data_IF_942371703022
#
_entry.id   IF_942371703022
#
_cell.length_a   1.000
_cell.length_b   1.000
_cell.length_c   1.000
_cell.angle_alpha   90.00
_cell.angle_beta   90.00
_cell.angle_gamma   90.00
#
_symmetry.space_group_name_H-M   'P 1'
#
loop_
_entity.id
_entity.type
_entity.pdbx_description
1 polymer ?
#
# COMPACT_ATOMS: atom_id res chain seq x y z
N UNK A 1 40.46 3.53 -38.47
CA UNK A 1 39.66 3.47 -37.42
C UNK A 1 39.18 2.29 -36.34
N UNK A 2 40.31 1.94 -35.59
CA UNK A 2 40.04 0.91 -34.98
C UNK A 2 41.19 0.87 -33.91
N UNK A 3 41.81 2.45 -33.57
CA UNK A 3 42.51 2.74 -31.96
C UNK A 3 41.82 3.31 -31.28
N UNK A 4 40.63 3.95 -31.84
CA UNK A 4 39.96 4.57 -30.79
C UNK A 4 38.84 4.27 -29.90
N UNK A 5 38.43 3.13 -29.94
CA UNK A 5 37.34 2.82 -28.83
C UNK A 5 37.96 1.91 -28.28
N UNK A 6 39.11 1.82 -28.06
CA UNK A 6 39.92 1.31 -26.96
C UNK A 6 40.22 1.91 -25.70
N UNK A 7 40.73 3.24 -25.51
CA UNK A 7 40.55 4.53 -24.95
C UNK A 7 39.60 4.07 -24.41
N UNK A 8 38.03 4.39 -24.39
CA UNK A 8 37.13 4.82 -23.94
C UNK A 8 36.72 3.50 -22.95
N UNK A 9 36.51 2.58 -23.58
CA UNK A 9 36.20 1.13 -22.34
C UNK A 9 37.48 1.30 -21.22
N UNK A 10 38.25 1.28 -21.28
CA UNK A 10 39.52 1.86 -19.79
C UNK A 10 39.18 1.94 -19.05
N UNK A 11 38.43 3.69 -19.12
CA UNK A 11 38.12 4.37 -18.36
C UNK A 11 36.91 4.81 -17.63
N UNK A 12 36.11 3.87 -18.44
CA UNK A 12 34.83 3.49 -17.88
C UNK A 12 34.89 2.15 -16.58
N UNK A 13 35.60 1.31 -17.01
CA UNK A 13 35.99 0.26 -16.06
C UNK A 13 36.82 0.75 -14.88
N UNK A 14 37.82 1.50 -14.63
CA UNK A 14 38.26 2.08 -13.88
C UNK A 14 37.13 3.30 -12.75
N UNK A 15 36.15 3.73 -13.33
CA UNK A 15 35.18 4.39 -12.28
C UNK A 15 34.55 3.37 -11.73
N UNK A 16 33.96 2.73 -12.63
CA UNK A 16 32.90 1.56 -12.13
C UNK A 16 33.65 0.99 -10.67
N UNK A 17 34.72 0.32 -10.75
CA UNK A 17 35.95 -0.27 -9.67
C UNK A 17 36.09 0.84 -8.38
N UNK A 18 35.93 1.64 -8.94
CA UNK A 18 36.17 2.76 -7.74
C UNK A 18 34.65 3.04 -7.04
N UNK A 19 33.91 2.98 -7.79
CA UNK A 19 32.68 3.24 -6.95
C UNK A 19 32.00 2.41 -5.92
N UNK A 20 31.93 1.00 -6.79
CA UNK A 20 31.75 -0.24 -6.25
C UNK A 20 32.66 -0.47 -4.89
N UNK A 21 34.13 0.08 -4.79
CA UNK A 21 34.68 0.25 -3.11
C UNK A 21 34.38 0.91 -2.44
N UNK A 22 33.85 2.56 -2.64
CA UNK A 22 33.44 2.92 -2.14
C UNK A 22 32.00 2.90 -0.95
N UNK A 23 31.35 2.20 -1.93
CA UNK A 23 30.12 1.60 -0.93
C UNK A 23 30.04 0.28 -0.06
N UNK A 24 31.22 -0.24 -0.52
CA UNK A 24 31.59 -1.56 0.93
C UNK A 24 31.86 -0.79 2.33
N UNK A 25 32.38 0.09 2.33
CA UNK A 25 33.46 0.70 3.38
C UNK A 25 32.88 1.34 4.79
N UNK A 26 31.44 1.18 4.82
CA UNK A 26 30.76 2.07 6.22
C UNK A 26 29.76 0.64 7.07
N UNK A 27 30.45 -0.92 7.12
CA UNK A 27 30.08 -1.58 8.05
C UNK A 27 31.15 -1.87 9.26
N UNK A 28 31.23 -1.11 10.40
CA UNK A 28 32.05 -1.67 11.15
C UNK A 28 32.28 -0.49 12.21
N UNK A 29 31.45 -0.63 13.29
CA UNK A 29 31.92 -0.39 15.02
C UNK A 29 30.66 -0.29 15.73
N UNK A 30 30.28 -1.05 17.05
CA UNK A 30 30.96 -1.47 17.87
C UNK A 30 29.54 -0.76 18.73
N UNK A 31 29.38 -1.91 19.94
CA UNK A 31 29.61 -2.53 20.83
C UNK A 31 28.46 -3.37 20.79
N UNK A 32 28.39 -4.37 21.86
CA UNK A 32 28.03 -4.99 22.96
C UNK A 32 28.65 -5.32 23.74
N UNK A 33 28.37 -4.28 25.31
CA UNK A 33 28.99 -4.59 26.29
C UNK A 33 28.54 -5.55 27.11
N UNK A 34 29.39 -6.86 27.24
CA UNK A 34 29.18 -7.22 28.26
C UNK A 34 30.69 -7.96 28.88
N UNK A 35 31.01 -7.84 30.69
CA UNK A 35 31.91 -8.44 30.87
C UNK A 35 33.03 -7.75 31.66
N UNK A 36 32.83 -7.15 32.72
CA UNK A 36 33.57 -7.38 33.66
C UNK A 36 33.24 -6.81 35.29
N UNK A 37 33.34 -7.38 36.19
CA UNK A 37 33.04 -7.42 37.45
C UNK A 37 33.21 -6.65 38.26
N UNK A 38 32.85 -5.57 38.85
CA UNK A 38 32.42 -4.64 39.88
C UNK A 38 32.13 -5.32 41.48
N UNK A 39 32.43 -6.08 42.29
CA UNK A 39 32.16 -6.39 43.66
C UNK A 39 31.98 -4.87 44.21
N UNK A 40 30.58 -4.58 45.01
CA UNK A 40 30.72 -4.51 46.44
C UNK A 40 29.48 -3.58 46.94
N UNK A 41 29.06 -4.12 48.20
CA UNK A 41 27.74 -3.07 49.14
C UNK A 41 26.74 -2.11 48.32
N UNK A 42 25.56 -3.15 49.28
CA UNK A 42 24.09 -2.29 48.95
C UNK A 42 24.37 -1.00 49.87
N UNK A 43 23.06 0.13 49.71
CA UNK A 43 21.68 -0.15 50.07
C UNK A 43 20.82 -0.02 49.03
N UNK A 44 19.74 -0.32 49.33
CA UNK A 44 18.58 -0.49 48.08
C UNK A 44 17.82 0.60 48.59
N UNK A 45 18.11 1.75 48.27
CA UNK A 45 17.35 2.83 47.88
C UNK A 45 16.36 2.66 46.24
N UNK A 46 15.29 2.40 46.87
CA UNK A 46 13.62 2.22 46.06
C UNK A 46 13.35 3.58 45.33
N UNK A 47 14.38 4.23 44.40
CA UNK A 47 14.10 4.78 43.36
C UNK A 47 12.97 4.49 42.60
N UNK A 48 11.93 4.69 42.39
CA UNK A 48 10.52 4.30 41.72
C UNK A 48 10.97 5.54 40.54
N UNK A 49 11.65 5.02 40.07
CA UNK A 49 11.80 5.71 38.28
C UNK A 49 10.02 5.26 37.36
N UNK A 50 9.18 6.00 37.89
CA UNK A 50 8.31 6.31 37.09
C UNK A 50 8.21 7.31 36.01
N UNK A 51 8.69 7.17 35.42
CA UNK A 51 9.30 8.12 34.08
C UNK A 51 8.90 7.26 33.04
N UNK A 52 7.44 6.57 32.33
CA UNK A 52 7.90 5.50 31.52
C UNK A 52 8.86 5.55 30.39
N UNK A 53 9.82 4.68 30.22
CA UNK A 53 10.91 4.75 29.09
C UNK A 53 10.11 5.07 27.94
N UNK A 54 10.18 6.43 27.22
CA UNK A 54 9.89 7.07 25.83
C UNK A 54 10.03 5.70 24.79
N UNK A 55 9.17 5.38 24.32
CA UNK A 55 9.84 4.19 23.33
C UNK A 55 9.76 2.42 23.91
N UNK A 56 9.23 2.15 24.82
CA UNK A 56 8.96 0.91 25.32
C UNK A 56 7.52 0.40 24.71
N UNK A 57 6.86 1.11 23.75
CA UNK A 57 5.61 0.68 23.31
C UNK A 57 5.65 0.58 21.60
N UNK A 58 6.59 -0.28 21.33
CA UNK A 58 6.90 -0.79 20.21
C UNK A 58 5.66 -2.69 20.02
N UNK A 59 5.53 -2.09 18.68
CA UNK A 59 4.56 -3.17 18.10
C UNK A 59 5.63 -4.28 17.52
N UNK A 60 4.64 -4.70 17.21
CA UNK A 60 5.30 -6.22 16.55
C UNK A 60 6.63 -6.32 14.78
N UNK A 61 6.22 -5.29 14.70
CA UNK A 61 7.47 -4.40 13.75
C UNK A 61 7.87 -3.39 13.97
N UNK A 62 8.24 -3.56 15.28
CA UNK A 62 9.15 -2.14 16.26
C UNK A 62 9.05 -0.89 16.24
N UNK A 63 7.87 -0.66 15.59
CA UNK A 63 6.87 0.64 15.48
C UNK A 63 6.61 1.12 17.33
N UNK A 64 7.08 2.18 17.25
CA UNK A 64 6.59 3.18 18.67
C UNK A 64 5.35 4.24 18.40
N UNK A 65 4.17 3.65 18.90
CA UNK A 65 2.88 4.42 18.37
C UNK A 65 3.12 5.37 19.13
N UNK A 66 3.87 6.16 20.60
CA UNK A 66 3.45 6.92 21.22
C UNK A 66 4.57 7.87 20.64
N UNK A 67 5.50 7.41 20.19
CA UNK A 67 6.15 8.45 19.10
C UNK A 67 5.20 9.06 17.58
N UNK A 68 4.36 7.97 17.61
CA UNK A 68 3.44 8.51 16.56
C UNK A 68 4.17 7.62 14.99
N UNK A 69 4.80 6.79 15.17
CA UNK A 69 4.93 5.93 13.95
C UNK A 69 3.88 4.31 14.17
N UNK A 70 3.96 4.25 12.96
CA UNK A 70 2.84 3.61 12.09
C UNK A 70 3.56 2.38 11.29
N UNK A 71 3.43 0.88 11.34
CA UNK A 71 4.28 0.22 10.15
C UNK A 71 3.55 0.50 8.90
N UNK A 72 4.01 0.81 7.91
CA UNK A 72 3.99 0.66 6.66
C UNK A 72 4.48 -0.43 5.79
N UNK A 73 3.53 -1.41 5.04
CA UNK A 73 3.42 -2.18 4.44
C UNK A 73 4.54 -2.60 3.34
N UNK A 74 4.41 -1.79 2.35
CA UNK A 74 4.64 -1.10 1.13
C UNK A 74 6.06 -0.85 0.97
N UNK A 75 6.62 -0.08 2.30
CA UNK A 75 8.07 0.52 2.30
C UNK A 75 8.25 -0.43 3.46
N UNK A 76 8.16 -1.28 3.83
CA UNK A 76 8.93 -2.26 5.03
C UNK A 76 9.29 -1.47 6.40
N UNK A 77 8.98 -0.03 6.85
CA UNK A 77 9.43 0.41 7.61
C UNK A 77 8.10 1.36 8.03
N UNK A 78 8.96 1.86 9.50
CA UNK A 78 8.08 2.44 10.37
C UNK A 78 7.66 3.97 10.00
N UNK A 79 6.41 4.94 10.00
CA UNK A 79 6.35 6.06 9.02
C UNK A 79 5.13 6.58 10.16
N UNK A 80 6.00 8.13 10.45
CA UNK A 80 4.96 9.36 10.49
C UNK A 80 4.23 9.54 9.49
N UNK A 81 2.66 10.09 9.75
CA UNK A 81 1.94 9.96 8.78
C UNK A 81 2.05 11.88 8.16
N UNK A 82 2.73 12.48 8.56
CA UNK A 82 3.31 13.74 8.56
C UNK A 82 4.67 14.22 7.97
N UNK A 83 5.33 12.84 8.48
CA UNK A 83 6.79 13.20 7.50
C UNK A 83 6.61 12.07 6.26
N UNK A 84 6.18 11.17 6.16
CA UNK A 84 5.91 10.10 4.90
C UNK A 84 4.66 9.63 5.02
N UNK A 85 4.04 9.93 3.75
CA UNK A 85 2.82 9.08 3.93
C UNK A 85 3.04 7.46 3.92
N UNK A 86 2.46 6.83 4.61
CA UNK A 86 1.99 5.21 3.68
C UNK A 86 1.47 5.24 2.91
N UNK A 87 1.40 4.80 1.65
CA UNK A 87 0.49 4.73 0.87
C UNK A 87 -0.94 3.64 0.60
N UNK A 88 -0.44 2.84 1.68
CA UNK A 88 -1.36 1.80 1.94
C UNK A 88 -2.92 2.44 2.48
N UNK A 89 -3.69 3.56 2.37
CA UNK A 89 -5.01 3.54 2.63
C UNK A 89 -5.49 4.26 1.55
N UNK A 90 -5.98 3.57 0.81
CA UNK A 90 -6.87 3.60 -0.19
C UNK A 90 -6.91 5.31 -1.78
N UNK A 91 -5.75 6.03 -1.18
CA UNK A 91 -5.75 6.83 -2.52
C UNK A 91 -4.77 6.54 -3.29
N UNK A 92 -4.22 5.51 -3.40
CA UNK A 92 -3.62 4.69 -4.78
C UNK A 92 -4.36 4.20 -4.68
N UNK A 93 -5.12 3.16 -4.35
CA UNK A 93 -6.35 2.30 -4.62
C UNK A 93 -7.58 2.63 -5.71
N UNK A 94 -7.71 4.36 -5.09
CA UNK A 94 -9.06 5.29 -5.96
C UNK A 94 -8.19 5.32 -6.60
N UNK A 95 -7.16 6.11 -6.97
CA UNK A 95 -6.68 6.49 -8.15
C UNK A 95 -6.01 5.17 -9.43
N UNK A 96 -6.14 3.85 -8.89
CA UNK A 96 -5.67 2.68 -9.97
C UNK A 96 -7.45 2.44 -10.19
N UNK A 97 -8.19 2.27 -9.55
CA UNK A 97 -9.75 1.81 -9.56
C UNK A 97 -9.46 2.83 -10.98
N UNK A 98 -9.59 4.04 -10.78
CA UNK A 98 -10.21 5.13 -11.36
C UNK A 98 -9.31 5.02 -12.92
N UNK A 99 -8.07 4.53 -13.19
CA UNK A 99 -7.64 4.52 -14.14
C UNK A 99 -8.23 3.18 -14.70
N UNK A 100 -8.60 2.20 -14.52
CA UNK A 100 -8.59 0.38 -14.39
C UNK A 100 -10.57 1.02 -15.10
N UNK A 101 -11.12 2.18 -14.53
CA UNK A 101 -12.51 2.81 -15.15
C UNK A 101 -11.75 3.25 -16.60
N UNK A 102 -10.73 4.44 -16.93
CA UNK A 102 -10.32 5.18 -17.97
C UNK A 102 -10.14 4.27 -18.94
N UNK A 103 -9.31 3.16 -18.80
CA UNK A 103 -8.67 2.05 -19.77
C UNK A 103 -9.78 1.25 -20.44
N UNK A 104 -11.11 1.29 -19.85
CA UNK A 104 -12.02 0.32 -20.02
C UNK A 104 -13.14 0.70 -21.00
N UNK A 105 -12.84 2.07 -20.48
CA UNK A 105 -14.32 2.65 -21.31
C UNK A 105 -13.44 4.15 -22.07
N UNK A 106 -12.37 4.08 -22.50
CA UNK A 106 -12.08 5.00 -22.81
C UNK A 106 -11.94 6.46 -22.64
N UNK A 107 -12.49 6.90 -21.05
CA UNK A 107 -12.92 8.45 -20.65
C UNK A 107 -11.71 9.46 -20.18
N UNK A 108 -11.97 10.64 -20.30
CA UNK A 108 -10.97 11.62 -20.03
C UNK A 108 -11.18 11.34 -18.72
N UNK A 109 -9.87 11.25 -17.70
CA UNK A 109 -9.45 11.61 -16.42
C UNK A 109 -10.23 12.57 -16.07
N UNK A 110 -10.39 13.70 -16.38
CA UNK A 110 -10.69 14.76 -15.68
C UNK A 110 -12.24 15.10 -15.71
N UNK A 111 -13.23 14.38 -16.17
CA UNK A 111 -14.41 14.15 -16.58
C UNK A 111 -14.99 13.17 -15.56
N UNK A 112 -14.56 12.11 -15.03
CA UNK A 112 -15.22 12.13 -13.71
C UNK A 112 -14.70 11.70 -12.68
N UNK A 113 -15.39 11.69 -11.40
CA UNK A 113 -15.31 11.48 -10.40
C UNK A 113 -15.59 9.48 -9.92
N UNK A 114 -14.73 9.61 -9.22
CA UNK A 114 -14.47 8.06 -8.97
C UNK A 114 -15.16 7.93 -7.00
N UNK A 115 -15.59 7.47 -6.69
CA UNK A 115 -15.61 7.26 -5.08
C UNK A 115 -15.71 5.89 -4.61
N UNK A 116 -14.77 5.19 -4.23
CA UNK A 116 -14.75 4.35 -3.54
C UNK A 116 -15.72 4.32 -2.57
N UNK A 117 -16.58 3.17 -2.15
CA UNK A 117 -17.55 3.05 -0.98
C UNK A 117 -17.13 1.86 -0.33
N UNK A 118 -16.10 0.49 -0.51
CA UNK A 118 -15.71 -0.72 0.03
C UNK A 118 -14.64 -0.90 -0.32
N UNK A 119 -13.59 -1.07 0.28
CA UNK A 119 -12.74 -1.70 -0.60
C UNK A 119 -12.14 -3.14 0.70
N UNK A 120 -11.99 -4.09 0.56
CA UNK A 120 -11.50 -5.40 1.60
C UNK A 120 -9.77 -5.80 1.30
N UNK A 121 -9.15 -5.05 0.30
CA UNK A 121 -8.12 -5.26 -0.07
C UNK A 121 -7.98 -6.66 -1.56
N UNK A 122 -9.14 -7.04 -1.56
CA UNK A 122 -9.05 -8.18 -2.66
C UNK A 122 -10.46 -7.45 -3.92
N UNK A 123 -11.15 -6.94 -2.73
CA UNK A 123 -12.79 -6.62 -3.68
C UNK A 123 -12.53 -5.41 -3.44
N UNK A 124 -13.00 -4.22 -4.62
CA UNK A 124 -13.51 -2.83 -4.26
C UNK A 124 -14.74 -2.14 -5.01
N UNK A 125 -15.88 -1.38 -4.11
CA UNK A 125 -16.75 -1.00 -5.23
C UNK A 125 -17.67 0.31 -4.74
N UNK A 126 -18.05 0.67 -5.26
CA UNK A 126 -18.34 2.31 -5.35
C UNK A 126 -19.00 3.17 -6.11
N UNK A 127 -18.98 4.17 -6.94
CA UNK A 127 -20.00 5.21 -7.45
C UNK A 127 -18.88 5.63 -8.71
N UNK A 128 -19.81 5.96 -9.86
CA UNK A 128 -18.58 6.32 -10.54
C UNK A 128 -19.72 7.67 -11.19
N UNK A 129 -19.41 8.70 -11.46
CA UNK A 129 -19.84 9.82 -11.87
C UNK A 129 -19.40 10.96 -12.79
N UNK A 130 -20.11 11.89 -13.69
CA UNK A 130 -19.52 12.99 -14.67
C UNK A 130 -19.30 14.25 -13.57
N UNK A 131 -18.03 14.71 -13.70
CA UNK A 131 -18.03 15.31 -12.53
C UNK A 131 -18.51 16.86 -12.73
N UNK A 132 -19.15 17.21 -13.48
CA UNK A 132 -20.01 18.45 -14.14
C UNK A 132 -21.76 17.87 -13.97
N UNK A 133 -21.76 16.39 -13.87
CA UNK A 133 -23.10 16.35 -13.73
C UNK A 133 -23.73 16.31 -12.33
N UNK A 134 -24.98 17.42 -11.95
CA UNK A 134 -25.30 16.84 -10.58
C UNK A 134 -26.48 15.70 -10.63
N UNK A 135 -26.45 15.41 -11.70
CA UNK A 135 -28.00 14.09 -12.21
C UNK A 135 -27.40 12.58 -12.28
N UNK A 136 -27.41 11.56 -11.37
CA UNK A 136 -26.95 10.12 -11.98
C UNK A 136 -25.57 9.86 -11.53
N UNK A 137 -25.40 8.67 -11.88
CA UNK A 137 -23.97 8.16 -11.39
C UNK A 137 -24.16 6.00 -11.52
N UNK A 138 -22.99 5.58 -12.11
CA UNK A 138 -22.97 3.70 -11.80
C UNK A 138 -22.36 3.82 -11.00
N UNK A 139 -22.76 2.39 -10.33
CA UNK A 139 -22.08 1.84 -9.98
C UNK A 139 -20.74 1.20 -10.45
N UNK A 140 -19.38 0.86 -9.51
CA UNK A 140 -18.74 -0.24 -10.02
C UNK A 140 -18.40 -1.41 -9.21
N UNK A 141 -17.70 -2.52 -9.40
CA UNK A 141 -17.31 -3.65 -8.86
C UNK A 141 -15.68 -4.03 -9.29
N UNK A 142 -14.75 -3.64 -8.68
CA UNK A 142 -13.32 -4.55 -9.70
C UNK A 142 -13.09 -5.20 -8.05
N UNK A 143 -12.14 -6.00 -8.76
CA UNK A 143 -11.28 -7.41 -8.32
C UNK A 143 -9.64 -7.14 -8.24
N UNK A 144 -8.45 -6.63 -7.32
CA UNK A 144 -7.67 -6.75 -7.32
C UNK A 144 -6.78 -7.98 -7.76
N UNK A 145 -6.19 -7.79 -8.86
CA UNK A 145 -5.40 -8.80 -9.81
C UNK A 145 -3.76 -8.33 -9.81
N UNK A 146 -3.27 -9.18 -10.56
CA UNK A 146 -1.73 -8.88 -10.86
C UNK A 146 -1.29 -8.06 -11.95
N UNK A 147 -0.85 -6.49 -11.19
CA UNK A 147 -0.59 -5.63 -12.17
C UNK A 147 -1.49 -4.62 -11.77
N UNK A 148 -2.42 -4.65 -10.70
CA UNK A 148 -3.62 -3.50 -10.62
C UNK A 148 -5.24 -4.26 -10.02
N UNK A 149 -6.49 -3.85 -10.29
CA UNK A 149 -7.29 -3.43 -10.18
C UNK A 149 -7.97 -3.75 -11.72
N UNK A 150 -9.12 -4.70 -11.76
CA UNK A 150 -9.54 -5.12 -13.09
C UNK A 150 -11.26 -4.60 -12.84
N UNK A 151 -11.81 -3.63 -13.48
CA UNK A 151 -12.92 -3.59 -13.40
C UNK A 151 -14.21 -4.99 -13.86
N UNK A 152 -14.97 -5.40 -12.94
CA UNK A 152 -15.27 -6.61 -13.11
C UNK A 152 -17.14 -6.57 -13.46
N UNK A 153 -17.46 -5.31 -13.06
CA UNK A 153 -18.78 -4.80 -13.46
C UNK A 153 -18.90 -3.65 -13.20
N UNK A 154 -19.64 -2.63 -14.00
CA UNK A 154 -19.92 -1.27 -13.85
C UNK A 154 -21.19 -0.64 -14.61
N UNK A 155 -22.03 0.40 -14.09
CA UNK A 155 -23.22 0.83 -15.11
C UNK A 155 -24.34 1.26 -14.33
N UNK A 156 -25.43 1.63 -14.86
CA UNK A 156 -26.18 2.54 -14.02
C UNK A 156 -27.60 1.65 -13.36
N UNK A 157 -27.55 0.44 -13.00
CA UNK A 157 -28.26 -0.53 -12.58
C UNK A 157 -27.94 -1.36 -11.38
N UNK A 158 -28.89 -2.49 -11.12
CA UNK A 158 -28.01 -3.69 -10.29
C UNK A 158 -27.04 -4.64 -11.44
N UNK A 159 -26.36 -5.02 -10.51
CA UNK A 159 -25.12 -5.57 -10.75
C UNK A 159 -25.39 -7.28 -11.14
N UNK A 160 -24.80 -7.75 -12.43
CA UNK A 160 -25.51 -9.23 -12.55
C UNK A 160 -24.65 -10.39 -12.18
N UNK A 161 -25.59 -10.98 -11.96
CA UNK A 161 -24.85 -12.58 -10.85
C UNK A 161 -24.40 -13.14 -12.13
N UNK A 162 -23.86 -13.04 -13.27
CA UNK A 162 -23.14 -13.95 -13.65
C UNK A 162 -21.34 -13.41 -14.15
N UNK A 163 -21.86 -11.77 -13.89
CA UNK A 163 -20.35 -11.05 -13.63
C UNK A 163 -19.86 -11.23 -12.39
N UNK A 164 -20.33 -12.08 -11.42
CA UNK A 164 -19.87 -12.11 -9.94
C UNK A 164 -19.56 -13.70 -9.44
N UNK A 165 -20.14 -14.84 -10.73
CA UNK A 165 -20.11 -15.95 -10.83
C UNK A 165 -18.69 -16.47 -11.05
N UNK A 166 -17.58 -15.80 -11.31
CA UNK A 166 -16.13 -16.04 -11.31
C UNK A 166 -15.56 -15.49 -10.26
N UNK A 167 -16.19 -15.00 -8.73
CA UNK A 167 -15.40 -14.13 -8.17
C UNK A 167 -16.65 -14.86 -6.36
N UNK A 168 -16.46 -16.00 -6.16
CA UNK A 168 -17.19 -16.69 -5.44
C UNK A 168 -17.36 -16.15 -4.08
N UNK A 169 -16.25 -15.63 -3.54
CA UNK A 169 -15.78 -15.52 -2.39
C UNK A 169 -15.96 -13.91 -1.76
N UNK A 170 -16.13 -12.83 -2.81
CA UNK A 170 -16.36 -11.65 -2.16
C UNK A 170 -17.58 -11.66 -1.27
N UNK A 171 -17.08 -10.79 -0.13
CA UNK A 171 -18.08 -10.32 0.55
C UNK A 171 -19.39 -9.81 0.69
N UNK A 172 -20.61 -10.15 1.35
CA UNK A 172 -21.78 -9.67 1.15
C UNK A 172 -21.47 -8.22 1.29
N UNK A 173 -21.21 -7.78 2.28
CA UNK A 173 -20.52 -6.04 2.47
C UNK A 173 -20.39 -5.39 1.47
N UNK A 174 -19.49 -6.02 0.64
CA UNK A 174 -19.56 -5.06 -1.11
C UNK A 174 -20.94 -4.86 -1.97
N UNK A 175 -21.47 -6.37 -2.25
CA UNK A 175 -22.49 -6.76 -2.51
C UNK A 175 -23.37 -7.66 -1.63
N UNK A 176 -24.68 -7.11 -1.52
CA UNK A 176 -25.27 -7.95 -1.52
C UNK A 176 -26.40 -8.77 -2.00
N UNK A 177 -26.69 -7.99 -3.28
CA UNK A 177 -27.88 -8.79 -4.17
C UNK A 177 -27.19 -8.40 -5.46
N UNK A 178 -27.79 -9.35 -6.52
CA UNK A 178 -27.23 -9.14 -7.88
C UNK A 178 -28.78 -9.58 -8.72
N UNK A 179 -28.69 -9.44 -9.83
CA UNK A 179 -29.83 -9.69 -10.49
C UNK A 179 -29.58 -11.08 -11.85
N UNK A 180 -30.50 -12.03 -11.65
CA UNK A 180 -30.27 -12.58 -12.61
C UNK A 180 -31.29 -12.87 -13.58
N UNK A 181 -30.91 -12.48 -15.00
CA UNK A 181 -31.60 -12.26 -16.04
C UNK A 181 -31.98 -13.34 -16.72
N UNK A 182 -31.93 -14.75 -16.21
CA UNK A 182 -32.61 -16.09 -16.65
C UNK A 182 -33.62 -16.11 -15.71
N UNK A 183 -33.71 -15.45 -14.12
CA UNK A 183 -34.77 -15.88 -13.58
C UNK A 183 -36.19 -14.55 -13.28
N UNK A 184 -34.96 -13.46 -14.18
CA UNK A 184 -35.88 -12.68 -14.12
C UNK A 184 -35.84 -11.87 -11.97
N UNK A 185 -34.77 -12.35 -11.54
CA UNK A 185 -34.99 -11.96 -10.46
C UNK A 185 -33.71 -11.16 -9.50
N UNK A 186 -33.69 -10.39 -8.44
CA UNK A 186 -32.81 -10.19 -7.81
C UNK A 186 -32.14 -11.30 -6.70
N UNK A 187 -31.20 -11.76 -6.65
CA UNK A 187 -30.75 -12.97 -6.10
C UNK A 187 -29.86 -12.04 -5.10
N UNK A 188 -30.16 -12.46 -3.46
CA UNK A 188 -29.80 -11.80 -2.31
C UNK A 188 -28.60 -13.44 -1.66
N UNK A 189 -27.78 -12.41 -1.41
CA UNK A 189 -26.53 -13.27 -0.93
C UNK A 189 -26.52 -13.15 0.74
#
# INVERSE_FOLDING_TARGET
MKNFVIGAVSTIIVLAVGFFSYQYGKKARDGSNNDLSVISVTPQVKVSSDTPLLGGDRDEHGCIGSAGYQWCKEKNKCLRSWEEACDDVGQDDTELIKNALIDKHDWNKDDIVVTVSKNDGKYASGGVREKNSEVGGGYFFAVKAEGGWKIVADGNGVIQCSSLAPYPDYPKSLISECYDETTGKNIVR
#
